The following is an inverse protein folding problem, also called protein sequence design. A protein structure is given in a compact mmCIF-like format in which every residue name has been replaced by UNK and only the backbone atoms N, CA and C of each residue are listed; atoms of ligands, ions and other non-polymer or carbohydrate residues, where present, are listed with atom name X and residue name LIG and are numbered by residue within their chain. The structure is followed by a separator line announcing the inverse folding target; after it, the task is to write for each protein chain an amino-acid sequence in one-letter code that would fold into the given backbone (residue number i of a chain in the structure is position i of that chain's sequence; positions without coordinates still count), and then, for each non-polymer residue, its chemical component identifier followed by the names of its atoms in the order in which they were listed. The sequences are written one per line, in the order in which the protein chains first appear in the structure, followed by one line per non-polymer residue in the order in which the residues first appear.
data_IF_818587488445
#
_entry.id   IF_818587488445
#
_cell.length_a   1.000
_cell.length_b   1.000
_cell.length_c   1.000
_cell.angle_alpha   90.00
_cell.angle_beta   90.00
_cell.angle_gamma   90.00
#
_symmetry.space_group_name_H-M   'P 1'
#
loop_
_entity.id
_entity.type
_entity.pdbx_description
1 polymer ?
#
# COMPACT_ATOMS: atom_id res chain seq x y z
N UNK A 1 -8.55 -30.15 0.81
CA UNK A 1 -8.34 -28.77 0.11
C UNK A 1 -6.78 -28.96 -0.17
N UNK A 2 -6.62 -28.74 -1.51
CA UNK A 2 -5.04 -28.55 -1.61
C UNK A 2 -5.08 -26.55 -1.79
N UNK A 3 -3.30 -26.30 -0.39
CA UNK A 3 -3.35 -25.57 -0.08
C UNK A 3 -2.48 -24.78 -1.28
N UNK A 4 -2.71 -24.04 -1.96
CA UNK A 4 -2.08 -23.34 -3.29
C UNK A 4 -0.26 -23.35 -2.28
N UNK A 5 0.33 -24.14 -3.21
CA UNK A 5 1.91 -24.23 -3.04
C UNK A 5 2.92 -23.32 -3.90
N UNK A 6 2.95 -22.00 -3.53
CA UNK A 6 3.92 -20.51 -3.76
C UNK A 6 5.03 -20.40 -3.02
N UNK A 7 5.74 -20.49 -3.77
CA UNK A 7 7.14 -20.25 -2.88
C UNK A 7 7.65 -18.69 -2.65
N UNK A 8 8.72 -18.53 -1.49
CA UNK A 8 8.88 -17.20 -0.79
C UNK A 8 9.14 -16.87 -2.20
N UNK A 9 9.55 -16.96 -3.15
CA UNK A 9 10.57 -16.35 -4.55
C UNK A 9 9.32 -15.73 -4.93
N UNK A 10 8.07 -16.42 -5.12
CA UNK A 10 7.13 -15.81 -6.45
C UNK A 10 6.25 -14.85 -5.08
N UNK A 11 5.84 -15.01 -4.07
CA UNK A 11 5.57 -13.73 -2.92
C UNK A 11 6.58 -12.30 -3.28
N UNK A 12 7.38 -12.84 -3.20
CA UNK A 12 8.45 -11.90 -3.21
C UNK A 12 8.76 -11.09 -4.17
N UNK A 13 8.36 -11.91 -5.55
CA UNK A 13 8.02 -11.16 -6.54
C UNK A 13 6.74 -10.30 -7.25
N UNK A 14 5.56 -10.97 -6.49
CA UNK A 14 4.31 -10.33 -6.02
C UNK A 14 4.87 -9.14 -6.01
N UNK A 15 5.14 -8.98 -4.43
CA UNK A 15 5.19 -7.90 -3.40
C UNK A 15 6.50 -7.06 -3.94
N UNK A 16 7.10 -7.39 -4.77
CA UNK A 16 8.09 -6.17 -5.71
C UNK A 16 7.91 -5.33 -6.78
N UNK A 17 6.46 -6.44 -7.76
CA UNK A 17 5.84 -5.92 -8.91
C UNK A 17 4.75 -4.89 -8.61
N UNK A 18 4.05 -5.40 -7.28
CA UNK A 18 3.40 -4.48 -6.43
C UNK A 18 3.79 -3.15 -6.20
N UNK A 19 4.77 -3.01 -5.56
CA UNK A 19 5.39 -2.24 -4.67
C UNK A 19 6.25 -0.77 -6.06
N UNK A 20 6.79 -1.20 -6.74
CA UNK A 20 7.13 -1.02 -7.68
C UNK A 20 6.46 -0.02 -8.70
N UNK A 21 4.68 -0.63 -8.77
CA UNK A 21 3.28 0.09 -9.49
C UNK A 21 2.86 1.00 -8.48
N UNK A 22 2.60 0.95 -7.26
CA UNK A 22 2.49 1.77 -6.00
C UNK A 22 3.25 2.60 -6.16
N UNK A 23 4.85 2.87 -6.52
CA UNK A 23 6.08 3.39 -6.43
C UNK A 23 5.24 4.40 -7.65
N UNK A 24 5.75 4.10 -8.74
CA UNK A 24 5.31 5.00 -9.69
C UNK A 24 3.60 5.33 -9.95
N UNK A 25 2.52 5.00 -9.19
CA UNK A 25 1.41 5.82 -9.70
C UNK A 25 0.88 6.54 -8.45
N UNK A 26 1.76 5.76 -6.91
CA UNK A 26 1.34 6.74 -6.13
C UNK A 26 2.36 8.22 -6.26
N UNK A 27 3.48 8.79 -7.00
CA UNK A 27 4.52 9.95 -7.18
C UNK A 27 3.51 10.40 -8.55
N UNK A 28 3.32 9.90 -9.45
CA UNK A 28 2.01 10.00 -10.36
C UNK A 28 1.08 11.34 -9.71
N UNK A 29 0.66 10.40 -8.55
CA UNK A 29 -0.37 11.23 -7.59
C UNK A 29 -0.67 12.60 -6.98
N UNK A 30 0.90 12.07 -6.49
CA UNK A 30 1.34 13.47 -5.82
C UNK A 30 1.37 14.23 -6.66
N UNK A 31 2.05 14.34 -7.91
CA UNK A 31 2.09 15.44 -8.75
C UNK A 31 0.27 15.89 -9.67
N UNK A 32 -0.21 15.26 -9.58
CA UNK A 32 -1.59 15.50 -9.85
C UNK A 32 -2.25 16.40 -8.55
N UNK A 33 -2.11 15.98 -7.52
CA UNK A 33 -2.68 16.54 -6.61
C UNK A 33 -2.00 17.95 -6.00
N UNK A 34 -0.74 17.85 -6.76
CA UNK A 34 0.37 19.00 -6.64
C UNK A 34 -0.27 19.92 -7.28
N UNK A 35 -0.43 19.44 -8.80
CA UNK A 35 -1.63 21.07 -9.80
C UNK A 35 -2.90 21.08 -9.63
N UNK A 36 -3.85 19.87 -8.49
CA UNK A 36 -4.86 20.39 -7.95
C UNK A 36 -4.57 21.24 -7.10
N UNK A 37 -3.99 21.93 -6.07
CA UNK A 37 -3.46 22.53 -5.35
C UNK A 37 -2.85 22.23 -4.22
N UNK A 38 -3.03 21.09 -4.18
CA UNK A 38 -2.38 19.73 -2.75
C UNK A 38 -0.97 21.19 -2.20
N UNK A 39 -0.40 21.06 -1.49
CA UNK A 39 0.98 21.10 -0.32
C UNK A 39 1.53 20.27 -0.79
N UNK A 40 3.03 20.33 -1.10
CA UNK A 40 3.89 19.08 -1.58
C UNK A 40 4.74 19.28 -0.70
N UNK A 41 4.96 19.02 1.00
CA UNK A 41 6.32 18.99 1.61
C UNK A 41 7.13 18.57 0.81
N UNK A 42 8.62 19.11 1.32
CA UNK A 42 10.25 18.76 1.26
C UNK A 42 10.62 17.07 1.59
N UNK A 43 11.00 16.34 0.58
CA UNK A 43 11.05 15.07 0.62
C UNK A 43 9.89 14.35 -0.15
N UNK A 44 8.66 14.46 0.23
CA UNK A 44 7.80 14.23 0.06
C UNK A 44 7.86 13.08 -1.23
N UNK A 45 8.48 12.83 -2.16
CA UNK A 45 8.43 11.61 -3.28
C UNK A 45 9.27 10.64 -2.84
N UNK A 46 10.03 10.65 -1.94
CA UNK A 46 10.98 9.59 -0.98
C UNK A 46 10.10 9.52 -0.81
N UNK A 47 9.75 9.87 0.38
CA UNK A 47 8.42 9.22 1.75
C UNK A 47 7.87 8.34 0.91
N UNK A 48 6.99 8.74 -0.51
CA UNK A 48 5.99 8.42 -1.22
C UNK A 48 6.64 6.69 -1.94
N UNK A 49 7.78 6.97 -2.09
CA UNK A 49 8.59 6.31 -2.74
C UNK A 49 8.79 4.74 -1.84
N UNK A 50 9.20 5.34 -1.34
CA UNK A 50 9.38 4.25 0.01
C UNK A 50 8.52 3.46 0.82
N UNK A 51 7.19 4.44 1.20
CA UNK A 51 5.84 4.00 1.84
C UNK A 51 5.49 3.21 0.78
N UNK A 52 5.77 3.20 -0.56
CA UNK A 52 5.17 2.46 -1.28
C UNK A 52 5.54 0.76 -1.63
N UNK A 53 6.82 0.81 -1.72
CA UNK A 53 7.09 -0.67 -1.21
C UNK A 53 7.63 -1.09 -0.28
N UNK A 54 7.85 -1.00 0.35
CA UNK A 54 7.84 -1.35 2.06
C UNK A 54 6.64 -2.39 2.29
N UNK A 55 5.71 -1.84 2.34
CA UNK A 55 4.48 -2.26 2.79
C UNK A 55 3.67 -3.06 2.01
N UNK A 56 4.04 -3.21 0.77
CA UNK A 56 3.26 -4.31 -0.58
C UNK A 56 4.82 -5.67 -0.51
N UNK A 57 6.00 -5.33 0.11
CA UNK A 57 6.77 -6.12 0.44
C UNK A 57 6.63 -7.31 1.53
N UNK A 58 6.12 -6.52 2.93
CA UNK A 58 5.67 -6.97 3.89
C UNK A 58 4.56 -7.71 3.50
N UNK A 59 3.59 -6.66 2.87
CA UNK A 59 2.32 -7.49 2.73
C UNK A 59 2.35 -8.97 1.84
N UNK A 60 3.53 -9.00 1.00
CA UNK A 60 3.30 -10.15 0.73
C UNK A 60 3.94 -11.44 1.23
N UNK A 61 5.04 -11.04 2.06
CA UNK A 61 5.32 -12.00 3.37
C UNK A 61 4.17 -12.52 3.68
N UNK A 62 3.34 -11.73 4.18
CA UNK A 62 1.96 -12.16 5.54
C UNK A 62 1.10 -12.78 3.95
N UNK A 63 0.78 -12.40 2.92
CA UNK A 63 0.21 -12.81 1.72
C UNK A 63 0.83 -14.71 1.43
N UNK A 64 2.00 -14.67 1.81
CA UNK A 64 2.55 -16.27 1.47
C UNK A 64 2.41 -17.22 2.81
N UNK A 65 2.69 -15.93 4.18
CA UNK A 65 2.42 -16.85 5.35
C UNK A 65 0.51 -17.76 5.03
N UNK A 66 0.20 -16.71 4.55
CA UNK A 66 -1.54 -17.07 4.65
C UNK A 66 -1.78 -18.13 4.05
N UNK A 67 -1.15 -17.88 2.52
CA UNK A 67 -1.36 -19.23 1.70
C UNK A 67 -0.62 -20.33 1.90
N UNK A 68 0.44 -20.22 2.99
CA UNK A 68 0.98 -22.02 3.14
C UNK A 68 0.59 -22.63 4.61
N UNK A 69 -0.25 -21.37 5.12
CA UNK A 69 -0.73 -22.01 6.71
C UNK A 69 -1.97 -21.95 6.95
N UNK A 70 -3.18 -20.98 5.98
CA UNK A 70 -4.27 -21.04 6.82
C UNK A 70 -5.26 -22.00 5.19
N UNK A 71 -6.22 -22.79 5.83
CA UNK A 71 -6.89 -22.91 4.74
C UNK A 71 -7.46 -21.63 4.10
N UNK A 72 -8.00 -21.81 2.84
CA UNK A 72 -8.46 -20.20 2.07
C UNK A 72 -7.72 -19.17 2.45
N UNK A 73 -6.32 -19.18 2.92
CA UNK A 73 -5.20 -18.17 2.47
C UNK A 73 -5.78 -17.06 1.61
N UNK A 74 -6.16 -16.94 -0.03
CA UNK A 74 -6.96 -16.07 -0.64
C UNK A 74 -7.85 -15.27 0.09
N UNK A 75 -8.81 -16.27 0.92
CA UNK A 75 -10.06 -15.42 1.35
C UNK A 75 -9.47 -14.44 2.40
N UNK A 76 -8.64 -14.85 3.14
CA UNK A 76 -8.28 -14.50 4.86
C UNK A 76 -7.31 -12.78 4.30
N UNK A 77 -6.63 -13.68 3.06
CA UNK A 77 -5.75 -12.69 2.44
C UNK A 77 -6.42 -11.33 2.19
N UNK A 78 -7.79 -11.17 1.29
CA UNK A 78 -8.34 -10.51 0.77
C UNK A 78 -9.14 -9.77 2.04
N UNK A 79 -9.99 -10.33 2.90
CA UNK A 79 -10.40 -9.66 4.21
C UNK A 79 -9.64 -8.73 5.03
N UNK A 80 -8.02 -9.45 5.34
CA UNK A 80 -7.10 -8.64 5.88
C UNK A 80 -6.36 -7.15 5.08
N UNK A 81 -6.69 -7.76 3.69
CA UNK A 81 -5.87 -6.39 3.03
C UNK A 81 -7.11 -5.06 2.83
N UNK A 82 -8.66 -5.69 2.58
CA UNK A 82 -9.56 -4.64 2.73
C UNK A 82 -9.78 -4.15 4.15
N UNK A 83 -9.25 -4.80 5.36
CA UNK A 83 -9.49 -4.31 6.51
C UNK A 83 -8.11 -3.08 7.03
N UNK A 84 -6.99 -3.40 6.29
CA UNK A 84 -5.85 -2.75 6.33
C UNK A 84 -6.07 -1.64 5.58
N UNK A 85 -6.55 -1.68 4.69
CA UNK A 85 -6.79 -0.05 3.35
C UNK A 85 -7.79 0.81 4.58
N UNK A 86 -8.57 0.00 4.87
CA UNK A 86 -9.94 0.99 5.82
C UNK A 86 -9.30 1.67 7.08
N UNK A 87 -8.31 0.77 7.70
CA UNK A 87 -8.04 0.95 8.75
C UNK A 87 -6.80 2.44 8.17
N UNK A 88 -5.94 2.34 7.24
CA UNK A 88 -5.25 3.47 6.67
C UNK A 88 -5.66 4.66 6.63
N UNK A 89 -6.99 4.48 6.28
CA UNK A 89 -7.27 6.01 5.93
C UNK A 89 -7.75 6.45 6.81
N UNK A 90 -7.44 6.10 8.55
CA UNK A 90 -7.69 6.50 9.84
C UNK A 90 -6.68 7.77 9.74
N UNK A 91 -5.39 7.62 9.91
CA UNK A 91 -4.25 9.16 9.50
C UNK A 91 -4.73 10.13 8.45
N UNK A 92 -5.51 10.03 7.47
CA UNK A 92 -5.95 11.03 6.21
C UNK A 92 -6.98 11.73 6.82
N UNK A 93 -7.55 11.46 7.70
CA UNK A 93 -8.79 12.20 8.11
C UNK A 93 -8.46 12.46 9.47
N UNK A 94 -7.71 12.17 10.35
CA UNK A 94 -7.20 12.53 11.82
C UNK A 94 -5.63 12.65 11.63
N UNK A 95 -5.03 13.39 10.61
CA UNK A 95 -3.45 13.63 10.83
C UNK A 95 -3.36 13.52 11.95
N UNK A 96 -1.91 12.67 12.28
CA UNK A 96 -0.49 13.13 13.54
C UNK A 96 -0.28 14.54 13.14
N UNK A 97 0.62 15.01 14.01
CA UNK A 97 1.33 16.38 14.05
C UNK A 97 2.58 15.81 13.25
N UNK A 98 2.66 16.78 12.04
CA UNK A 98 4.62 16.65 11.64
C UNK A 98 5.26 16.34 12.53
N UNK A 99 6.66 16.08 12.57
CA UNK A 99 7.67 15.89 13.46
C UNK A 99 8.24 17.37 13.81
N UNK A 100 7.88 18.48 12.75
CA UNK A 100 7.86 19.40 13.78
C UNK A 100 7.16 20.17 14.73
N UNK A 101 6.12 19.44 14.87
CA UNK A 101 5.13 19.81 15.92
C UNK A 101 3.85 20.58 15.11
N UNK A 102 3.34 20.43 13.61
CA UNK A 102 2.95 21.65 12.62
C UNK A 102 1.99 20.74 12.74
N UNK A 103 0.71 21.06 12.31
CA UNK A 103 -0.30 20.23 11.32
C UNK A 103 -0.43 20.08 10.15
N UNK A 104 -0.73 19.07 9.75
CA UNK A 104 -0.91 19.04 8.13
C UNK A 104 -2.27 19.90 7.49
N UNK A 105 -1.66 20.66 6.64
CA UNK A 105 -3.28 21.56 6.22
C UNK A 105 -3.98 21.02 5.64
N UNK A 106 -5.04 21.80 5.10
CA UNK A 106 -6.77 20.87 4.83
C UNK A 106 -6.80 20.54 3.16
N UNK A 107 -5.29 20.47 2.43
CA UNK A 107 -5.35 19.74 1.71
C UNK A 107 -4.59 18.43 1.78
N UNK A 108 -3.93 17.84 2.88
CA UNK A 108 -3.37 16.95 3.27
C UNK A 108 -4.11 15.50 2.81
N UNK A 109 -5.69 15.12 3.16
CA UNK A 109 -6.21 14.38 2.27
C UNK A 109 -6.45 14.04 0.75
N UNK A 110 -6.39 15.01 0.42
CA UNK A 110 -6.19 14.94 -1.17
C UNK A 110 -4.78 14.27 -2.00
N UNK A 111 -3.59 14.86 -0.95
CA UNK A 111 -2.64 14.14 -1.08
C UNK A 111 -2.16 12.68 -0.88
N UNK A 112 -2.92 12.68 0.49
CA UNK A 112 -2.40 11.29 1.16
C UNK A 112 -3.78 10.15 0.91
N UNK A 113 -4.88 10.04 0.75
CA UNK A 113 -6.09 9.53 0.16
C UNK A 113 -5.84 8.60 -0.57
N UNK A 114 -5.27 9.23 -2.13
CA UNK A 114 -5.51 8.22 -2.96
C UNK A 114 -4.54 7.28 -2.73
N UNK A 115 -3.15 7.84 -2.71
CA UNK A 115 -2.06 6.49 -2.20
C UNK A 115 -2.23 5.49 -1.15
N UNK A 116 -3.35 5.43 -0.13
CA UNK A 116 -3.87 4.14 0.30
C UNK A 116 -4.73 3.62 -0.57
N UNK A 117 -5.67 4.49 -1.22
CA UNK A 117 -6.63 3.37 -2.04
C UNK A 117 -5.39 2.57 -3.51
N UNK A 118 -4.90 3.29 -3.92
CA UNK A 118 -3.64 2.65 -4.84
C UNK A 118 -2.87 1.46 -3.98
N UNK A 119 -2.37 1.69 -2.76
CA UNK A 119 -1.66 0.80 -2.61
C UNK A 119 -2.52 -0.47 -2.03
N UNK A 120 -3.82 -0.36 -1.21
CA UNK A 120 -4.67 -1.29 -1.19
C UNK A 120 -5.05 -2.05 -2.28
N UNK A 121 -5.81 -1.45 -3.15
CA UNK A 121 -6.08 -2.05 -4.22
C UNK A 121 -4.89 -3.40 -4.60
N UNK A 122 -3.57 -2.71 -5.15
CA UNK A 122 -2.35 -3.39 -5.47
C UNK A 122 -1.97 -4.53 -4.58
N UNK A 123 -1.96 -4.09 -3.24
CA UNK A 123 -1.82 -5.41 -2.24
C UNK A 123 -3.28 -6.78 -2.75
N UNK A 124 -4.46 -6.45 -2.65
CA UNK A 124 -5.04 -7.05 -3.05
C UNK A 124 -5.26 -7.77 -3.50
N UNK A 125 -5.04 -7.08 -5.37
CA UNK A 125 -4.86 -7.61 -6.62
C UNK A 125 -3.83 -8.10 -7.26
N UNK A 126 -2.65 -7.71 -7.12
CA UNK A 126 -1.30 -7.51 -7.48
C UNK A 126 0.00 -8.62 -6.81
N UNK A 127 -0.35 -8.63 -6.00
CA UNK A 127 0.02 -9.81 -5.22
C UNK A 127 -0.45 -10.69 -5.43
N UNK A 128 -1.43 -11.35 -5.37
CA UNK A 128 -1.55 -12.67 -5.40
C UNK A 128 -1.49 -13.19 -7.14
N UNK A 129 -2.07 -12.19 -7.92
CA UNK A 129 -1.80 -12.26 -9.80
C UNK A 129 -0.38 -12.65 -9.95
N UNK A 130 0.83 -11.86 -9.35
CA UNK A 130 1.86 -12.26 -9.65
C UNK A 130 2.99 -12.95 -8.62
N UNK A 131 2.30 -13.85 -7.69
CA UNK A 131 2.72 -14.93 -6.97
C UNK A 131 2.08 -16.04 -6.95
N UNK A 132 1.00 -16.30 -8.10
CA UNK A 132 0.63 -17.24 -8.33
C UNK A 132 0.96 -17.74 -9.40
#
# INVERSE_FOLDING_TARGET
METQKITIRQALKGGAIAGLIAAGLNNIWTLIAGALGATIPAGFFFAVTTSSIFPLLIGSIIFFLMIKFLPKGNLFWLVLTIGFTLISFYPVFNPPALPDGTMPDSTFPLLAGPLHAISGVLAAWVIPKWAN
#
